data_IF_257477248491
#
_entry.id   IF_257477248491
#
_cell.length_a   1.000
_cell.length_b   1.000
_cell.length_c   1.000
_cell.angle_alpha   90.00
_cell.angle_beta   90.00
_cell.angle_gamma   90.00
#
_symmetry.space_group_name_H-M   'P 1'
#
loop_
_entity.id
_entity.type
_entity.pdbx_description
1 polymer ?
#
# COMPACT_ATOMS: atom_id res chain seq x y z
N UNK A 1 -2.73 -40.02 -9.27
CA UNK A 1 -4.00 -39.50 -8.78
C UNK A 1 -3.28 -37.93 -9.38
N UNK A 2 -3.90 -37.52 -10.16
CA UNK A 2 -3.79 -36.27 -10.76
C UNK A 2 -4.61 -35.05 -10.23
N UNK A 3 -4.44 -34.17 -9.77
CA UNK A 3 -4.71 -33.05 -8.73
C UNK A 3 -4.93 -31.88 -9.99
N UNK A 4 -6.36 -31.60 -10.51
CA UNK A 4 -6.27 -30.36 -11.31
C UNK A 4 -6.39 -29.45 -10.54
N UNK A 5 -6.40 -28.39 -11.14
CA UNK A 5 -5.68 -27.22 -10.43
C UNK A 5 -7.04 -26.64 -11.20
N UNK A 6 -8.28 -26.63 -10.35
CA UNK A 6 -9.44 -25.54 -10.74
C UNK A 6 -8.95 -24.15 -11.11
N UNK A 7 -8.64 -23.95 -12.33
CA UNK A 7 -8.60 -22.18 -12.42
C UNK A 7 -10.29 -21.74 -12.16
N UNK A 8 -9.93 -20.75 -11.38
CA UNK A 8 -11.19 -19.96 -10.82
C UNK A 8 -11.26 -18.64 -11.78
N UNK A 9 -11.86 -18.16 -12.41
CA UNK A 9 -11.39 -16.82 -13.74
C UNK A 9 -12.34 -15.76 -12.88
N UNK A 10 -11.15 -15.23 -12.26
CA UNK A 10 -11.10 -13.99 -11.49
C UNK A 10 -11.25 -12.78 -11.93
N UNK A 11 -12.72 -12.53 -12.39
CA UNK A 11 -13.22 -11.05 -12.79
C UNK A 11 -12.28 -9.84 -12.24
N UNK A 12 -10.99 -9.60 -12.67
CA UNK A 12 -9.97 -8.33 -12.40
C UNK A 12 -10.91 -7.18 -12.48
N UNK A 13 -10.90 -6.59 -12.03
CA UNK A 13 -11.76 -5.03 -12.19
C UNK A 13 -10.41 -3.80 -13.15
N UNK A 14 -11.14 -2.87 -13.78
CA UNK A 14 -10.15 -2.43 -14.96
C UNK A 14 -9.15 -2.21 -14.08
N UNK A 15 -9.29 -1.37 -12.78
CA UNK A 15 -8.28 -0.17 -12.36
C UNK A 15 -6.58 -1.14 -11.83
N UNK A 16 -6.73 -2.34 -12.00
CA UNK A 16 -5.55 -3.57 -12.07
C UNK A 16 -5.14 -3.50 -13.16
N UNK A 17 -5.07 -3.63 -14.57
CA UNK A 17 -4.86 -3.14 -15.51
C UNK A 17 -3.72 -2.25 -15.91
N UNK A 18 -3.70 -1.06 -15.08
CA UNK A 18 -3.19 0.30 -15.08
C UNK A 18 -1.42 -0.03 -14.35
N UNK A 19 -1.31 -1.23 -14.08
CA UNK A 19 -0.30 -1.17 -12.81
C UNK A 19 0.90 -2.00 -14.10
N UNK A 20 1.67 -1.28 -14.59
CA UNK A 20 2.44 -1.94 -16.11
C UNK A 20 4.05 -2.52 -15.19
N UNK A 21 4.55 -1.85 -14.06
CA UNK A 21 5.39 -2.25 -14.10
C UNK A 21 5.81 -2.49 -11.69
N UNK A 22 5.46 -3.72 -11.69
CA UNK A 22 5.64 -3.92 -10.29
C UNK A 22 7.36 -4.04 -9.98
N UNK A 23 7.55 -3.15 -8.31
CA UNK A 23 8.92 -3.00 -7.92
C UNK A 23 9.48 -4.71 -7.64
N UNK A 24 10.19 -5.05 -7.03
CA UNK A 24 10.77 -5.63 -6.40
C UNK A 24 9.88 -5.94 -5.01
N UNK A 25 10.01 -7.29 -4.32
CA UNK A 25 9.78 -7.36 -3.15
C UNK A 25 10.35 -6.67 -2.15
N UNK A 26 9.65 -5.93 -1.18
CA UNK A 26 10.16 -5.04 -0.24
C UNK A 26 11.31 -6.28 0.37
N UNK A 27 12.38 -5.90 1.35
CA UNK A 27 13.12 -6.24 2.34
C UNK A 27 11.87 -6.57 3.73
N UNK A 28 11.99 -7.68 4.01
CA UNK A 28 11.02 -8.15 5.45
C UNK A 28 9.89 -8.18 5.27
N UNK A 29 9.43 -8.33 3.72
CA UNK A 29 7.93 -8.20 3.65
C UNK A 29 7.42 -9.45 4.35
N UNK A 30 8.02 -10.71 4.24
CA UNK A 30 7.69 -11.88 4.88
C UNK A 30 7.36 -11.79 6.19
N UNK A 31 8.39 -10.92 7.00
CA UNK A 31 8.30 -11.06 8.33
C UNK A 31 7.24 -9.51 9.02
N UNK A 32 6.69 -8.54 8.27
CA UNK A 32 5.89 -7.09 8.22
C UNK A 32 4.86 -7.04 7.65
N UNK A 33 4.88 -7.91 6.67
CA UNK A 33 3.66 -7.67 5.46
C UNK A 33 2.95 -8.70 5.73
N UNK A 34 2.88 -9.91 6.39
CA UNK A 34 1.74 -11.05 6.44
C UNK A 34 0.37 -10.55 7.15
N UNK A 35 0.52 -9.48 7.87
CA UNK A 35 -0.21 -9.32 8.73
C UNK A 35 -0.58 -8.41 8.77
N UNK A 36 -2.02 -7.66 9.21
CA UNK A 36 -2.06 -6.07 8.89
C UNK A 36 -1.76 -5.68 10.59
N UNK A 37 -0.82 -4.42 10.47
CA UNK A 37 -0.56 -3.73 11.89
C UNK A 37 -1.80 -2.79 12.36
N UNK A 38 -2.70 -2.57 11.59
CA UNK A 38 -3.63 -1.63 12.10
C UNK A 38 -5.05 -2.20 12.39
N UNK A 39 -5.64 -2.45 13.85
CA UNK A 39 -6.41 -3.26 14.28
C UNK A 39 -8.02 -2.90 13.41
N UNK A 40 -8.58 -4.45 13.09
CA UNK A 40 -9.92 -4.00 12.40
C UNK A 40 -10.86 -3.09 13.13
N UNK A 41 -11.26 -3.14 14.62
CA UNK A 41 -12.10 -2.70 15.31
C UNK A 41 -11.94 -0.98 15.47
N UNK A 42 -10.92 -0.64 15.89
CA UNK A 42 -10.46 0.35 16.19
C UNK A 42 -10.04 1.80 14.65
N UNK A 43 -9.48 0.86 13.51
CA UNK A 43 -8.62 1.43 12.82
C UNK A 43 -7.72 2.03 12.71
N UNK A 44 -6.50 1.75 13.77
CA UNK A 44 -5.48 2.06 14.29
C UNK A 44 -4.44 1.60 14.40
N UNK A 45 -3.49 1.44 14.22
CA UNK A 45 -2.22 1.25 15.29
C UNK A 45 -2.14 1.02 16.69
N UNK A 46 -1.97 -0.19 17.15
CA UNK A 46 -2.08 -0.21 19.01
C UNK A 46 -0.44 0.30 19.40
N UNK A 47 0.45 0.65 18.53
CA UNK A 47 1.55 0.94 19.12
C UNK A 47 2.31 2.26 18.19
N UNK A 48 3.07 3.11 17.71
CA UNK A 48 3.82 3.65 16.89
C UNK A 48 5.14 3.37 16.84
N UNK A 49 5.94 2.78 17.70
CA UNK A 49 6.96 2.28 17.91
C UNK A 49 7.20 0.41 17.78
N UNK A 50 5.90 0.13 17.61
CA UNK A 50 6.22 -1.37 16.97
C UNK A 50 6.78 -1.70 15.45
N UNK A 51 7.53 -2.18 15.06
CA UNK A 51 8.02 -2.79 13.62
C UNK A 51 7.40 -2.74 12.73
N UNK A 52 6.73 -3.61 12.95
CA UNK A 52 5.48 -3.76 11.96
C UNK A 52 4.62 -2.61 11.40
N UNK A 53 4.20 -1.74 12.53
CA UNK A 53 3.19 -0.64 12.13
C UNK A 53 4.21 0.74 11.34
N UNK A 54 5.38 0.74 11.98
CA UNK A 54 6.40 1.51 10.61
C UNK A 54 6.50 1.13 9.64
N UNK A 55 6.87 -0.57 9.49
CA UNK A 55 6.98 -1.03 8.47
C UNK A 55 5.97 -0.57 7.16
N UNK A 56 4.66 -1.07 8.43
CA UNK A 56 3.59 -0.79 7.44
C UNK A 56 2.85 0.77 6.81
N UNK A 57 3.41 1.77 7.61
CA UNK A 57 3.94 2.61 7.56
C UNK A 57 4.22 3.64 6.31
N UNK A 58 5.53 2.95 6.51
CA UNK A 58 6.22 3.41 4.75
C UNK A 58 5.89 2.82 3.79
N UNK A 59 5.54 1.39 4.11
CA UNK A 59 4.61 0.97 2.91
C UNK A 59 3.30 1.85 2.17
N UNK A 60 2.40 2.13 3.30
CA UNK A 60 1.37 3.47 2.84
C UNK A 60 2.03 4.04 1.99
N UNK A 61 3.23 5.01 2.77
CA UNK A 61 3.80 6.26 2.23
C UNK A 61 4.28 6.00 0.82
N UNK A 62 4.53 4.90 0.33
CA UNK A 62 5.70 4.73 -0.89
C UNK A 62 4.17 4.04 -1.78
N UNK A 63 3.24 3.44 -1.47
CA UNK A 63 1.62 3.48 -2.11
C UNK A 63 0.97 4.62 -2.70
N UNK A 64 1.11 5.84 -1.41
CA UNK A 64 0.39 7.41 -1.63
C UNK A 64 1.51 7.40 -2.49
N UNK A 65 2.76 7.77 -2.38
CA UNK A 65 3.44 8.35 -3.69
C UNK A 65 2.94 8.10 -5.21
N UNK A 66 3.06 6.48 -5.29
CA UNK A 66 2.83 6.11 -6.27
C UNK A 66 1.74 6.56 -7.43
N UNK A 67 0.64 6.53 -5.95
CA UNK A 67 -0.68 6.55 -6.90
C UNK A 67 -0.76 8.09 -6.82
N UNK A 68 -0.06 9.44 -6.09
CA UNK A 68 -0.37 10.27 -6.45
C UNK A 68 0.70 10.72 -8.19
N UNK A 69 2.10 10.25 -8.45
CA UNK A 69 2.27 9.91 -9.63
C UNK A 69 1.18 9.60 -10.50
N UNK A 70 0.28 8.26 -10.41
CA UNK A 70 -0.37 7.71 -11.56
C UNK A 70 -1.51 8.87 -11.65
N UNK A 71 -2.13 9.31 -10.18
CA UNK A 71 -3.27 10.00 -10.72
C UNK A 71 -3.07 11.60 -11.41
N UNK A 72 -1.97 12.00 -10.77
CA UNK A 72 -0.96 13.32 -11.94
C UNK A 72 -1.07 13.06 -12.92
N UNK A 73 0.06 12.14 -13.58
CA UNK A 73 -0.13 11.86 -14.62
C UNK A 73 -0.97 11.36 -15.68
N UNK A 74 -1.85 10.62 -15.10
CA UNK A 74 -3.33 10.40 -15.89
C UNK A 74 -4.20 11.67 -16.38
N UNK A 75 -3.79 12.49 -15.49
CA UNK A 75 -4.65 14.48 -15.66
C UNK A 75 -4.02 15.24 -16.27
N UNK A 76 -2.31 15.10 -16.61
CA UNK A 76 -1.61 16.08 -16.97
C UNK A 76 -1.68 17.39 -16.04
N UNK A 77 -2.18 17.17 -14.30
CA UNK A 77 -2.26 17.83 -13.64
C UNK A 77 -2.30 17.70 -12.25
N UNK A 78 -2.04 18.69 -11.19
CA UNK A 78 -1.65 18.89 -10.08
C UNK A 78 -0.08 18.81 -9.43
N UNK A 79 0.40 18.70 -8.32
CA UNK A 79 1.56 19.01 -7.87
C UNK A 79 2.33 17.48 -7.08
N UNK A 80 2.49 16.88 -7.87
CA UNK A 80 2.98 15.06 -6.59
C UNK A 80 4.14 15.50 -6.29
N UNK A 81 5.02 16.50 -6.51
CA UNK A 81 6.47 16.28 -5.41
C UNK A 81 5.81 17.16 -4.22
N UNK A 82 4.65 17.94 -3.86
CA UNK A 82 4.17 18.84 -2.78
C UNK A 82 3.78 17.37 -1.96
N UNK A 83 3.03 16.87 -2.70
CA UNK A 83 2.46 15.94 -1.77
C UNK A 83 3.18 14.81 -1.19
N UNK A 84 4.02 14.29 -2.33
CA UNK A 84 5.52 13.08 -2.19
C UNK A 84 6.05 13.64 -1.32
N UNK A 85 6.29 14.54 -0.68
CA UNK A 85 7.01 15.22 0.43
C UNK A 85 6.67 15.23 1.88
N UNK A 86 5.33 15.01 1.63
CA UNK A 86 4.66 14.76 2.76
C UNK A 86 4.03 13.57 3.40
N UNK A 87 4.32 12.35 2.26
CA UNK A 87 3.99 11.14 2.60
C UNK A 87 3.65 10.42 3.59
N UNK A 88 4.95 10.52 4.36
CA UNK A 88 5.44 9.80 6.03
C UNK A 88 4.40 10.64 6.63
N UNK A 89 4.13 11.51 6.74
CA UNK A 89 3.15 12.18 7.75
C UNK A 89 2.01 12.24 7.77
N UNK A 90 1.60 12.21 6.24
CA UNK A 90 -0.08 11.74 6.13
C UNK A 90 -0.02 10.45 6.58
N UNK A 91 0.61 8.93 6.29
CA UNK A 91 0.50 7.26 6.24
C UNK A 91 0.78 7.33 7.87
N UNK A 92 1.45 8.23 8.63
CA UNK A 92 1.19 8.02 9.89
C UNK A 92 -0.13 8.53 10.52
N UNK A 93 -0.37 9.60 10.06
CA UNK A 93 -1.68 10.00 10.62
C UNK A 93 -2.67 9.48 10.51
N UNK A 94 -2.90 8.62 9.20
CA UNK A 94 -3.84 7.75 8.56
C UNK A 94 -3.59 6.48 9.50
N UNK A 95 -2.40 6.05 9.84
CA UNK A 95 -2.41 4.72 10.81
C UNK A 95 -2.34 4.82 12.15
N UNK A 96 -2.56 6.49 12.69
CA UNK A 96 -2.86 6.70 13.93
C UNK A 96 -4.20 6.86 14.23
N UNK A 97 -5.41 6.90 13.06
CA UNK A 97 -6.74 7.56 13.12
C UNK A 97 -7.23 8.93 13.15
N UNK A 98 -6.31 9.63 12.57
CA UNK A 98 -6.27 10.98 12.53
C UNK A 98 -7.14 11.59 11.15
#
# INVERSE_FOLDING_TARGET
>A
MSVEKSQTNIIIPNFYEGIRYFGETLPDFDKYGVKAAIDRITGTITSPTDPAAIYQTLLLADALRYLTLQITGSKASGHPGGFASQAEVYAALVMLGH
#
